data_IF_808328145261
#
_entry.id   IF_808328145261
#
_cell.length_a   1.000
_cell.length_b   1.000
_cell.length_c   1.000
_cell.angle_alpha   90.00
_cell.angle_beta   90.00
_cell.angle_gamma   90.00
#
_symmetry.space_group_name_H-M   'P 1'
#
loop_
_entity.id
_entity.type
_entity.pdbx_description
1 polymer ?
#
# COMPACT_ATOMS: atom_id res chain seq x y z
N UNK A 1 20.01 1.87 -0.91
CA UNK A 1 20.84 1.84 0.86
C UNK A 1 20.11 3.13 1.40
N UNK A 2 20.04 3.16 2.56
CA UNK A 2 19.37 3.69 3.37
C UNK A 2 19.58 5.72 3.05
N UNK A 3 20.69 5.51 2.60
CA UNK A 3 21.29 6.91 3.03
C UNK A 3 20.42 7.81 1.44
N UNK A 4 20.44 6.65 0.21
CA UNK A 4 19.66 6.85 -0.75
C UNK A 4 18.08 7.60 -0.73
N UNK A 5 17.84 6.37 0.06
CA UNK A 5 16.67 6.69 0.66
C UNK A 5 16.33 8.25 1.17
N UNK A 6 16.74 8.60 2.38
CA UNK A 6 16.93 9.57 2.94
C UNK A 6 16.67 10.65 1.84
N UNK A 7 17.78 10.57 0.78
CA UNK A 7 18.19 11.76 0.46
C UNK A 7 17.11 11.84 -0.79
N UNK A 8 15.99 11.38 -1.36
CA UNK A 8 15.26 11.04 -2.33
C UNK A 8 13.86 11.97 -1.43
N UNK A 9 13.99 11.77 -0.03
CA UNK A 9 13.12 12.61 1.00
C UNK A 9 13.81 13.92 1.18
N UNK A 10 15.10 14.14 1.31
CA UNK A 10 15.80 15.46 1.37
C UNK A 10 15.86 16.31 0.15
N UNK A 11 16.00 16.05 -0.60
CA UNK A 11 16.00 16.27 -2.10
C UNK A 11 14.34 16.99 -2.20
N UNK A 12 13.32 16.42 -1.46
CA UNK A 12 11.97 16.75 -1.63
C UNK A 12 11.19 18.12 -0.51
N UNK A 13 12.52 18.48 -0.01
CA UNK A 13 12.40 19.07 1.19
C UNK A 13 11.84 18.70 2.45
N UNK A 14 11.81 17.20 2.75
CA UNK A 14 11.98 16.79 3.90
C UNK A 14 13.00 16.69 5.10
N UNK A 15 12.98 17.41 6.17
CA UNK A 15 14.35 17.13 7.10
C UNK A 15 15.06 16.42 7.48
N UNK A 16 16.30 15.89 7.34
CA UNK A 16 16.87 14.90 7.41
C UNK A 16 16.50 14.11 8.85
N UNK A 17 16.49 14.77 9.88
CA UNK A 17 16.34 14.15 11.02
C UNK A 17 15.09 13.91 11.38
N UNK A 18 14.05 14.46 10.67
CA UNK A 18 12.83 14.25 11.00
C UNK A 18 12.20 12.62 10.15
N UNK A 19 13.07 12.44 9.21
CA UNK A 19 13.39 11.57 8.08
C UNK A 19 14.26 10.50 9.55
N UNK A 20 14.86 10.88 9.89
CA UNK A 20 15.34 9.56 10.42
C UNK A 20 14.58 8.84 12.07
N UNK A 21 14.39 10.04 12.35
CA UNK A 21 13.05 9.79 13.52
C UNK A 21 11.86 8.63 13.29
N UNK A 22 11.67 9.30 11.82
CA UNK A 22 9.87 8.04 11.45
C UNK A 22 10.47 7.04 10.64
N UNK A 23 11.55 6.75 10.11
CA UNK A 23 12.25 5.64 9.48
C UNK A 23 12.53 4.43 10.67
N UNK A 24 12.98 5.14 11.63
CA UNK A 24 13.60 4.27 12.71
C UNK A 24 12.40 4.29 13.99
N UNK A 25 11.37 4.65 13.50
CA UNK A 25 10.29 4.58 14.70
C UNK A 25 9.62 3.19 15.18
N UNK A 26 9.21 2.91 16.27
CA UNK A 26 8.28 1.92 16.38
C UNK A 26 6.61 1.91 15.33
N UNK A 27 6.39 3.10 15.27
CA UNK A 27 4.97 3.43 14.12
C UNK A 27 5.32 2.56 12.94
N UNK A 28 6.89 3.09 12.31
CA UNK A 28 6.43 2.71 11.07
C UNK A 28 7.28 1.23 10.73
N UNK A 29 7.96 0.75 11.50
CA UNK A 29 8.41 -0.69 11.50
C UNK A 29 6.68 -1.36 12.08
N UNK A 30 6.05 -1.16 12.94
CA UNK A 30 4.55 -1.74 13.19
C UNK A 30 3.94 -1.65 12.36
N UNK A 31 3.90 -0.41 11.01
CA UNK A 31 3.16 -0.48 9.85
C UNK A 31 4.06 -1.25 8.70
N UNK A 32 5.13 -1.39 8.72
CA UNK A 32 5.33 -3.06 7.70
C UNK A 32 5.14 -4.42 8.09
N UNK A 33 5.23 -4.53 9.35
CA UNK A 33 4.84 -5.80 9.69
C UNK A 33 3.35 -6.41 9.61
N UNK A 34 2.42 -4.93 9.94
CA UNK A 34 1.29 -5.03 9.24
C UNK A 34 1.12 -5.32 7.77
N UNK A 35 1.32 -4.57 6.73
CA UNK A 35 1.19 -5.12 5.22
C UNK A 35 2.06 -5.82 4.87
N UNK A 36 3.19 -6.56 5.56
CA UNK A 36 3.96 -8.43 5.45
C UNK A 36 2.93 -9.06 5.85
N UNK A 37 2.17 -8.83 6.66
CA UNK A 37 1.21 -9.67 7.46
C UNK A 37 -0.16 -10.10 6.14
N UNK A 38 -0.71 -8.41 5.80
CA UNK A 38 -2.28 -8.01 5.25
C UNK A 38 -1.62 -9.22 4.35
N UNK A 39 -0.40 -8.82 3.13
CA UNK A 39 0.14 -9.25 1.93
C UNK A 39 -0.41 -10.82 1.79
N UNK A 40 0.21 -11.34 3.17
CA UNK A 40 0.11 -12.94 3.37
C UNK A 40 -1.18 -13.27 3.44
N UNK A 41 -1.99 -12.82 4.01
CA UNK A 41 -3.12 -13.05 4.58
C UNK A 41 -4.48 -12.78 3.62
N UNK A 42 -3.80 -11.65 2.34
CA UNK A 42 -4.96 -11.50 1.60
C UNK A 42 -4.52 -12.47 0.17
N UNK A 43 -3.86 -13.69 0.01
CA UNK A 43 -3.30 -14.61 -0.76
C UNK A 43 -3.12 -14.18 -2.17
N UNK A 44 -3.02 -12.39 -2.54
CA UNK A 44 -2.25 -11.79 -3.23
C UNK A 44 -0.83 -12.37 -3.52
N UNK A 45 -0.99 -12.41 -5.19
CA UNK A 45 0.58 -13.11 -6.02
C UNK A 45 1.32 -11.39 -6.38
N UNK A 46 0.51 -10.30 -6.17
CA UNK A 46 1.33 -9.48 -7.04
C UNK A 46 0.67 -7.87 -6.89
N UNK A 47 1.37 -7.17 -7.81
CA UNK A 47 0.88 -5.72 -7.32
C UNK A 47 0.60 -5.12 -9.01
N UNK A 48 0.00 -4.55 -8.90
CA UNK A 48 -1.10 -3.75 -7.93
C UNK A 48 -1.97 -4.74 -7.20
N UNK A 49 -2.65 -4.73 -6.18
CA UNK A 49 -3.65 -5.81 -5.88
C UNK A 49 -4.50 -4.99 -4.88
N UNK A 50 -6.11 -5.46 -5.37
CA UNK A 50 -7.31 -4.76 -4.03
C UNK A 50 -8.00 -5.50 -3.36
N UNK A 51 -8.13 -4.93 -2.26
CA UNK A 51 -8.85 -6.20 -1.38
C UNK A 51 -9.83 -5.25 -0.97
N UNK A 52 -11.08 -5.55 -1.08
CA UNK A 52 -12.51 -5.10 -0.90
C UNK A 52 -13.01 -5.75 0.80
N UNK A 53 -13.64 -5.05 2.00
CA UNK A 53 -13.84 -5.32 2.84
C UNK A 53 -12.82 -6.60 3.33
N UNK A 54 -11.99 -6.36 3.56
CA UNK A 54 -10.79 -7.82 4.01
C UNK A 54 -11.30 -9.00 3.38
N UNK A 55 -12.20 -9.19 2.45
CA UNK A 55 -12.99 -10.42 1.74
C UNK A 55 -12.68 -10.73 0.25
N UNK A 56 -12.56 -9.39 -0.69
CA UNK A 56 -12.83 -9.81 -2.14
C UNK A 56 -11.46 -8.86 -2.62
N UNK A 57 -10.99 -9.80 -3.49
CA UNK A 57 -9.83 -9.59 -4.09
C UNK A 57 -10.23 -9.32 -5.63
N UNK A 58 -10.16 -8.10 -6.35
CA UNK A 58 -10.88 -7.79 -7.23
C UNK A 58 -9.63 -7.93 -8.24
N UNK A 59 -10.34 -8.30 -9.14
CA UNK A 59 -9.10 -9.32 -10.80
C UNK A 59 -9.14 -8.39 -11.56
N UNK A 60 -8.43 -7.44 -12.15
CA UNK A 60 -8.81 -6.30 -13.39
C UNK A 60 -8.45 -6.81 -14.46
N UNK A 61 -8.31 -8.15 -14.70
CA UNK A 61 -8.45 -8.76 -16.26
C UNK A 61 -9.44 -8.83 -17.25
N UNK A 62 -10.39 -8.34 -16.68
CA UNK A 62 -11.86 -8.49 -17.85
C UNK A 62 -12.13 -6.68 -17.30
N UNK A 63 -11.58 -5.84 -16.61
CA UNK A 63 -12.33 -4.71 -16.83
C UNK A 63 -11.95 -3.82 -17.64
N UNK A 64 -12.82 -3.75 -18.38
CA UNK A 64 -12.66 -2.55 -19.67
C UNK A 64 -12.16 -1.37 -19.77
N UNK A 65 -12.50 -0.50 -18.33
CA UNK A 65 -12.08 0.89 -17.94
C UNK A 65 -12.12 1.36 -16.75
N UNK A 66 -11.56 2.54 -16.16
CA UNK A 66 -11.25 2.84 -14.98
C UNK A 66 -12.89 2.68 -14.35
N UNK A 67 -13.62 3.70 -14.75
CA UNK A 67 -15.14 3.64 -14.60
C UNK A 67 -15.61 2.55 -14.33
N UNK A 68 -15.54 1.19 -14.82
CA UNK A 68 -16.03 -0.16 -13.97
C UNK A 68 -15.45 -0.80 -13.39
N UNK A 69 -14.10 -0.53 -13.20
CA UNK A 69 -13.19 -1.32 -11.98
C UNK A 69 -13.79 -0.29 -10.95
N UNK A 70 -14.23 1.36 -11.02
CA UNK A 70 -14.44 2.04 -9.72
C UNK A 70 -16.11 1.14 -9.00
N UNK A 71 -17.00 1.23 -10.28
CA UNK A 71 -18.08 0.39 -10.26
C UNK A 71 -18.14 -0.70 -9.26
N UNK A 72 -17.20 -1.52 -9.95
CA UNK A 72 -16.86 -2.96 -9.72
C UNK A 72 -16.74 -2.85 -7.78
N UNK A 73 -15.46 -2.06 -7.32
CA UNK A 73 -15.04 -1.80 -6.24
C UNK A 73 -16.20 -1.01 -5.77
N UNK A 74 -17.11 -0.49 -5.72
CA UNK A 74 -18.11 0.35 -5.09
C UNK A 74 -19.28 -0.96 -4.73
N UNK A 75 -19.46 -1.49 -5.83
CA UNK A 75 -20.37 -2.75 -5.47
C UNK A 75 -20.00 -3.44 -4.51
N UNK A 76 -18.69 -4.34 -4.39
CA UNK A 76 -17.99 -4.81 -3.45
C UNK A 76 -17.84 -4.17 -1.73
N UNK A 77 -17.86 -3.06 -1.86
CA UNK A 77 -17.96 -2.06 -0.82
C UNK A 77 -19.62 -2.35 0.24
N UNK A 78 -20.64 -2.72 -0.88
CA UNK A 78 -21.64 -3.15 -0.28
C UNK A 78 -22.40 -4.58 0.00
N UNK A 79 -21.16 -5.28 0.02
CA UNK A 79 -21.03 -6.75 0.29
C UNK A 79 -20.80 -7.28 1.17
#
# INVERSE_FOLDING_TARGET
NEDELKKVFTDNGVDGNKFDAAYNSFAVSSMQKRFDKQFKESTLTGVPGVVVNNKYIVIPNEVRSYAEYSELVNYLLTL
#
